data_IF_028040931647
#
_entry.id   IF_028040931647
#
_cell.length_a   1.000
_cell.length_b   1.000
_cell.length_c   1.000
_cell.angle_alpha   90.00
_cell.angle_beta   90.00
_cell.angle_gamma   90.00
#
_symmetry.space_group_name_H-M   'P 1'
#
loop_
_entity.id
_entity.type
_entity.pdbx_description
1 polymer ?
#
# COMPACT_ATOMS: atom_id res chain seq x y z
N UNK A 1 14.04 26.24 -14.84
CA UNK A 1 14.46 25.30 -16.20
C UNK A 1 13.19 24.40 -16.44
N UNK A 2 12.99 24.68 -17.80
CA UNK A 2 11.79 23.54 -18.09
C UNK A 2 11.99 22.54 -18.11
N UNK A 3 11.19 21.81 -17.74
CA UNK A 3 10.87 20.28 -17.51
C UNK A 3 10.22 20.09 -18.87
N UNK A 4 10.99 18.82 -19.76
CA UNK A 4 10.39 18.92 -21.07
C UNK A 4 9.51 17.98 -21.47
N UNK A 5 8.18 18.78 -21.79
CA UNK A 5 7.09 18.10 -21.94
C UNK A 5 7.48 16.93 -22.68
N UNK A 6 6.70 15.92 -22.37
CA UNK A 6 7.09 14.59 -22.88
C UNK A 6 5.54 14.56 -24.15
N UNK A 7 6.33 14.21 -25.93
CA UNK A 7 5.12 14.42 -26.52
C UNK A 7 3.80 13.07 -26.27
N UNK A 8 3.70 13.15 -25.33
CA UNK A 8 2.45 11.80 -24.82
C UNK A 8 1.44 12.61 -25.38
N UNK A 9 0.21 12.34 -26.42
CA UNK A 9 -0.81 12.57 -26.43
C UNK A 9 -1.88 12.82 -24.91
N UNK A 10 -2.52 13.65 -24.23
CA UNK A 10 -3.24 13.83 -23.74
C UNK A 10 -3.80 12.66 -23.25
N UNK A 11 -4.14 12.26 -21.86
CA UNK A 11 -4.67 11.10 -21.61
C UNK A 11 -6.09 11.24 -21.49
N UNK A 12 -6.77 9.95 -22.18
CA UNK A 12 -8.37 9.99 -22.97
C UNK A 12 -9.27 9.54 -21.88
N UNK A 13 -9.45 10.25 -20.40
CA UNK A 13 -9.85 9.52 -19.80
C UNK A 13 -11.24 9.09 -20.09
N UNK A 14 -12.26 9.61 -20.53
CA UNK A 14 -13.48 9.70 -20.53
C UNK A 14 -13.62 8.26 -21.35
N UNK A 15 -12.32 8.07 -22.44
CA UNK A 15 -12.80 6.52 -22.83
C UNK A 15 -12.26 5.60 -22.22
N UNK A 16 -11.65 6.05 -21.32
CA UNK A 16 -11.10 4.50 -20.06
C UNK A 16 -12.42 4.22 -19.21
N UNK A 17 -13.10 5.51 -18.27
CA UNK A 17 -13.83 5.29 -18.17
C UNK A 17 -15.18 4.60 -18.66
N UNK A 18 -15.66 4.57 -19.79
CA UNK A 18 -16.34 3.81 -20.43
C UNK A 18 -16.37 2.75 -20.29
N UNK A 19 -14.67 2.33 -20.68
CA UNK A 19 -14.56 1.13 -20.92
C UNK A 19 -14.38 0.24 -19.59
N UNK A 20 -14.26 1.07 -18.52
CA UNK A 20 -14.40 0.14 -17.20
C UNK A 20 -15.79 0.23 -16.94
N UNK A 21 -16.60 1.25 -16.80
CA UNK A 21 -17.87 0.96 -16.65
C UNK A 21 -18.80 -0.09 -17.16
N UNK A 22 -18.35 -0.35 -18.60
CA UNK A 22 -19.02 -1.32 -18.78
C UNK A 22 -18.20 -2.85 -18.92
N UNK A 23 -17.08 -2.59 -18.79
CA UNK A 23 -16.46 -4.23 -18.27
C UNK A 23 -17.07 -4.46 -16.77
N UNK A 24 -17.13 -3.38 -15.41
CA UNK A 24 -17.92 -4.09 -14.60
C UNK A 24 -19.50 -4.22 -14.44
N UNK A 25 -20.28 -3.05 -15.50
CA UNK A 25 -21.47 -3.79 -15.85
C UNK A 25 -22.20 -4.97 -16.32
N UNK A 26 -20.98 -5.20 -17.16
CA UNK A 26 -20.98 -6.85 -17.69
C UNK A 26 -20.92 -7.61 -17.04
N UNK A 27 -20.21 -7.85 -15.66
CA UNK A 27 -20.13 -8.68 -14.36
C UNK A 27 -21.12 -8.81 -14.02
N UNK A 28 -22.01 -10.16 -13.69
CA UNK A 28 -23.37 -10.25 -13.08
C UNK A 28 -23.02 -10.25 -11.53
N UNK A 29 -23.92 -9.66 -10.52
CA UNK A 29 -23.79 -9.13 -9.35
C UNK A 29 -23.30 -10.62 -8.30
N UNK A 30 -24.27 -11.56 -8.91
CA UNK A 30 -24.50 -13.14 -7.92
C UNK A 30 -23.46 -14.18 -8.50
N UNK A 31 -22.14 -13.87 -8.94
CA UNK A 31 -21.31 -14.27 -10.04
C UNK A 31 -20.73 -14.93 -8.99
N UNK A 32 -20.65 -16.37 -9.02
CA UNK A 32 -19.26 -16.77 -7.99
C UNK A 32 -18.10 -17.20 -8.83
N UNK A 33 -17.57 -16.90 -9.75
CA UNK A 33 -16.65 -17.01 -10.21
C UNK A 33 -15.68 -16.10 -9.88
N UNK A 34 -14.35 -16.35 -8.89
CA UNK A 34 -13.50 -15.49 -8.70
C UNK A 34 -12.50 -14.38 -9.30
N UNK A 35 -12.02 -15.09 -10.56
CA UNK A 35 -11.48 -14.60 -11.50
C UNK A 35 -12.65 -13.02 -11.93
N UNK A 36 -13.73 -13.28 -11.94
CA UNK A 36 -15.06 -12.31 -12.73
C UNK A 36 -15.08 -11.22 -11.29
N UNK A 37 -15.25 -11.39 -9.85
CA UNK A 37 -15.35 -10.85 -9.16
C UNK A 37 -14.28 -10.13 -9.11
N UNK A 38 -12.69 -10.86 -8.78
CA UNK A 38 -11.64 -10.14 -9.30
C UNK A 38 -11.74 -8.83 -10.41
N UNK A 39 -11.96 -9.03 -11.54
CA UNK A 39 -12.03 -7.93 -12.52
C UNK A 39 -12.67 -7.59 -12.23
N UNK A 40 -14.10 -7.48 -11.56
CA UNK A 40 -14.94 -6.33 -11.10
C UNK A 40 -14.68 -5.73 -10.06
N UNK A 41 -13.83 -5.84 -9.25
CA UNK A 41 -13.05 -5.16 -8.17
C UNK A 41 -11.85 -4.01 -8.56
N UNK A 42 -11.06 -4.97 -9.47
CA UNK A 42 -10.33 -4.09 -10.60
C UNK A 42 -10.89 -3.36 -10.78
N UNK A 43 -11.76 -3.08 -12.05
CA UNK A 43 -12.84 -2.32 -12.68
C UNK A 43 -13.42 -1.48 -11.78
N UNK A 44 -13.89 -1.35 -10.62
CA UNK A 44 -13.94 -0.17 -9.47
C UNK A 44 -12.74 0.68 -9.10
N UNK A 45 -11.60 -0.33 -8.75
CA UNK A 45 -10.52 0.48 -8.30
C UNK A 45 -9.81 1.56 -9.68
N UNK A 46 -9.52 0.88 -10.49
CA UNK A 46 -9.30 1.61 -12.30
C UNK A 46 -9.98 3.14 -12.43
N UNK A 47 -11.62 2.85 -12.46
CA UNK A 47 -12.69 3.88 -12.37
C UNK A 47 -12.35 4.79 -11.35
N UNK A 48 -12.65 4.39 -10.01
CA UNK A 48 -11.80 5.64 -8.66
C UNK A 48 -10.30 6.28 -9.12
N UNK A 49 -9.46 5.47 -9.28
CA UNK A 49 -8.03 6.14 -9.88
C UNK A 49 -8.51 7.19 -11.18
N UNK A 50 -8.93 6.64 -12.42
CA UNK A 50 -9.16 7.31 -13.41
C UNK A 50 -9.75 9.07 -12.82
N UNK A 51 -10.76 8.69 -12.22
CA UNK A 51 -11.42 10.20 -11.75
C UNK A 51 -10.70 11.16 -10.79
N UNK A 52 -9.41 10.51 -9.84
CA UNK A 52 -8.63 10.76 -8.80
C UNK A 52 -7.72 11.52 -10.32
N UNK A 53 -7.53 11.05 -10.96
CA UNK A 53 -6.34 11.27 -11.78
C UNK A 53 -7.13 12.64 -12.75
N UNK A 54 -8.04 12.36 -12.93
CA UNK A 54 -9.21 14.00 -13.90
C UNK A 54 -8.93 15.04 -12.97
N UNK A 55 -8.99 14.59 -11.52
CA UNK A 55 -9.19 15.58 -10.56
C UNK A 55 -8.42 16.43 -10.57
N UNK A 56 -7.02 15.78 -10.70
CA UNK A 56 -5.70 16.84 -10.89
C UNK A 56 -5.34 17.09 -11.99
N UNK A 57 -5.82 16.97 -12.88
CA UNK A 57 -6.00 17.31 -14.27
C UNK A 57 -6.87 18.87 -14.81
N UNK A 58 -7.68 19.24 -13.24
CA UNK A 58 -8.39 20.76 -13.28
C UNK A 58 -7.99 21.29 -12.12
N UNK A 59 -8.10 22.69 -12.19
CA UNK A 59 -7.71 23.91 -11.43
C UNK A 59 -8.53 23.55 -10.06
N UNK A 60 -8.41 24.14 -9.15
CA UNK A 60 -9.49 24.06 -7.91
C UNK A 60 -10.67 24.69 -8.31
N UNK A 61 -12.06 23.78 -7.72
CA UNK A 61 -13.03 24.31 -8.39
C UNK A 61 -13.77 22.99 -8.08
N UNK A 62 -15.50 23.56 -8.47
CA UNK A 62 -16.60 22.39 -8.03
C UNK A 62 -16.81 21.28 -9.05
N UNK A 63 -15.96 21.73 -10.46
CA UNK A 63 -15.49 20.33 -11.16
C UNK A 63 -14.63 19.24 -10.70
N UNK A 64 -13.43 19.61 -10.04
CA UNK A 64 -12.70 19.26 -9.21
C UNK A 64 -13.14 18.40 -8.13
N UNK A 65 -13.52 19.26 -7.55
CA UNK A 65 -14.74 18.39 -6.07
C UNK A 65 -15.60 17.30 -6.83
N UNK A 66 -16.24 17.38 -7.59
CA UNK A 66 -17.26 16.56 -8.33
C UNK A 66 -16.58 15.19 -8.70
N UNK A 67 -15.59 15.27 -9.43
CA UNK A 67 -14.45 13.93 -9.53
C UNK A 67 -13.93 13.59 -8.44
N UNK A 68 -13.12 14.35 -7.32
CA UNK A 68 -12.85 13.60 -6.07
C UNK A 68 -13.94 12.75 -5.54
N UNK A 69 -15.55 13.24 -5.33
CA UNK A 69 -16.39 13.12 -5.01
C UNK A 69 -16.85 11.18 -5.40
N UNK A 70 -16.34 11.26 -7.25
CA UNK A 70 -16.68 9.88 -7.56
C UNK A 70 -15.64 9.16 -7.54
N UNK A 71 -14.33 9.87 -7.53
CA UNK A 71 -13.49 9.02 -6.85
C UNK A 71 -13.27 8.15 -5.24
N UNK A 72 -14.16 8.81 -4.49
CA UNK A 72 -14.00 8.74 -3.31
C UNK A 72 -15.25 7.22 -2.89
N UNK A 73 -16.55 7.59 -4.02
CA UNK A 73 -17.22 6.50 -4.07
C UNK A 73 -16.80 5.22 -4.48
N UNK A 74 -16.16 4.79 -5.91
CA UNK A 74 -15.64 4.31 -6.25
C UNK A 74 -14.84 3.67 -5.60
N UNK A 75 -13.42 4.01 -4.63
CA UNK A 75 -13.01 3.47 -3.74
C UNK A 75 -13.96 2.84 -2.91
N UNK A 76 -14.85 3.50 -1.96
CA UNK A 76 -15.92 2.40 -1.43
C UNK A 76 -16.53 1.53 -2.07
N UNK A 77 -16.83 1.44 -3.18
CA UNK A 77 -17.36 0.79 -4.26
C UNK A 77 -16.18 -0.84 -4.03
N UNK A 78 -15.40 -1.15 -3.73
CA UNK A 78 -14.42 -2.04 -3.21
C UNK A 78 -14.52 -2.77 -2.54
N UNK A 79 -15.17 -4.02 -2.81
CA UNK A 79 -15.52 -4.53 -1.37
C UNK A 79 -14.38 -4.89 -0.23
N UNK A 80 -15.13 -4.75 0.76
CA UNK A 80 -14.61 -5.56 1.82
C UNK A 80 -14.12 -7.07 2.13
N UNK A 81 -12.87 -7.18 2.45
CA UNK A 81 -12.45 -8.36 1.91
C UNK A 81 -11.77 -9.02 0.53
N UNK A 82 -12.10 -8.03 -0.52
CA UNK A 82 -11.31 -8.18 -1.56
C UNK A 82 -9.46 -7.73 -1.52
N UNK A 83 -9.07 -8.26 -2.23
CA UNK A 83 -7.57 -8.33 -2.44
C UNK A 83 -6.87 -6.90 -2.59
N UNK A 84 -8.12 -6.22 -3.30
CA UNK A 84 -7.59 -4.61 -3.48
C UNK A 84 -8.13 -3.82 -2.72
N UNK A 85 -8.59 -4.02 -1.22
CA UNK A 85 -9.37 -3.44 -0.19
C UNK A 85 -8.62 -2.21 0.12
N UNK A 86 -7.25 -3.10 0.98
CA UNK A 86 -6.23 -1.94 1.86
C UNK A 86 -5.80 -0.88 0.22
N UNK A 87 -5.50 -1.32 -0.60
CA UNK A 87 -5.03 -0.52 -1.45
C UNK A 87 -6.49 0.74 -1.76
N UNK A 88 -7.56 0.43 -1.70
CA UNK A 88 -8.62 1.45 -1.88
C UNK A 88 -8.97 1.91 -0.68
N UNK A 89 -8.48 1.74 0.59
CA UNK A 89 -8.72 2.39 1.80
C UNK A 89 -7.29 3.55 1.25
N UNK A 90 -6.29 2.87 1.40
CA UNK A 90 -4.54 3.94 0.89
C UNK A 90 -5.53 4.79 0.22
N UNK A 91 -5.77 4.37 -1.56
CA UNK A 91 -6.05 5.85 -2.39
C UNK A 91 -7.24 6.57 -1.78
N UNK A 92 -8.34 6.52 -1.14
CA UNK A 92 -9.57 6.73 -0.72
C UNK A 92 -9.09 8.12 0.05
N UNK A 93 -8.08 7.52 1.04
CA UNK A 93 -7.15 8.20 2.26
C UNK A 93 -6.64 9.79 1.76
N UNK A 94 -5.50 9.44 0.17
CA UNK A 94 -5.61 10.62 -0.49
C UNK A 94 -6.62 11.48 -1.05
N UNK A 95 -7.54 10.77 -1.92
CA UNK A 95 -8.32 11.50 -2.00
C UNK A 95 -9.38 11.93 -1.36
N UNK A 96 -9.47 11.94 -0.17
CA UNK A 96 -10.00 12.60 1.17
C UNK A 96 -9.12 13.65 1.83
N UNK A 97 -7.97 13.55 1.19
CA UNK A 97 -6.75 14.54 1.84
C UNK A 97 -6.57 15.42 1.23
N UNK A 98 -6.84 15.37 -0.18
CA UNK A 98 -7.36 16.26 -1.17
C UNK A 98 -7.93 17.38 -1.31
N UNK A 99 -9.05 16.70 -1.18
CA UNK A 99 -10.30 17.29 -0.84
C UNK A 99 -10.89 18.10 0.51
N UNK A 100 -9.43 17.79 1.38
CA UNK A 100 -9.78 18.16 2.56
C UNK A 100 -10.67 18.01 3.85
N UNK A 101 -11.32 16.64 3.36
CA UNK A 101 -11.80 15.73 4.36
C UNK A 101 -11.29 14.96 5.56
N UNK A 102 -10.60 15.98 5.95
CA UNK A 102 -9.38 15.08 7.00
C UNK A 102 -9.67 13.81 7.97
N UNK A 103 -11.37 14.27 8.21
CA UNK A 103 -11.96 12.80 9.37
C UNK A 103 -12.03 11.91 8.58
N UNK A 104 -12.46 11.97 7.40
CA UNK A 104 -12.07 10.64 6.31
C UNK A 104 -11.03 9.72 6.24
N UNK A 105 -10.16 11.12 5.83
CA UNK A 105 -8.63 10.27 5.70
C UNK A 105 -8.28 9.84 6.63
N UNK A 106 -8.14 10.26 7.84
CA UNK A 106 -7.39 9.81 8.84
C UNK A 106 -8.55 8.49 9.24
N UNK A 107 -9.59 8.32 8.84
CA UNK A 107 -10.80 7.03 9.25
C UNK A 107 -10.38 6.07 8.59
N UNK A 108 -9.78 6.14 7.02
CA UNK A 108 -9.63 5.13 5.76
C UNK A 108 -8.01 4.75 6.59
N UNK A 109 -7.23 5.52 7.26
CA UNK A 109 -5.49 5.35 7.46
C UNK A 109 -5.88 4.46 8.61
N UNK A 110 -7.22 4.76 9.57
CA UNK A 110 -7.07 4.20 11.15
C UNK A 110 -7.48 2.65 10.69
N UNK A 111 -8.40 2.81 9.90
CA UNK A 111 -8.85 0.85 8.83
C UNK A 111 -8.05 0.57 8.65
N UNK A 112 -6.87 0.46 8.26
CA UNK A 112 -5.78 0.07 6.96
C UNK A 112 -5.05 -0.38 8.05
N UNK A 113 -4.48 0.65 9.23
CA UNK A 113 -3.95 0.29 10.56
C UNK A 113 -4.37 -1.20 11.33
N UNK A 114 -6.16 -1.14 10.81
CA UNK A 114 -5.96 -2.49 12.10
C UNK A 114 -5.60 -4.32 11.60
N UNK A 115 -5.29 -4.85 12.65
CA UNK A 115 -5.07 -6.09 12.70
C UNK A 115 -5.70 -7.37 11.69
N UNK A 116 -6.66 -6.59 10.72
CA UNK A 116 -6.75 -7.47 10.09
C UNK A 116 -6.15 -7.22 8.39
N UNK A 117 -4.81 -6.44 8.92
CA UNK A 117 -3.84 -5.92 7.36
C UNK A 117 -2.79 -5.83 7.92
N UNK A 118 -2.43 -6.45 8.86
CA UNK A 118 -1.18 -7.18 9.12
C UNK A 118 -0.03 -7.36 7.80
N UNK A 119 -0.49 -7.98 6.94
CA UNK A 119 0.16 -8.20 5.88
C UNK A 119 0.29 -7.49 4.72
N UNK A 120 -0.52 -6.34 4.95
CA UNK A 120 -0.42 -5.28 4.30
C UNK A 120 0.33 -3.91 4.40
N UNK A 121 1.75 -3.65 3.02
CA UNK A 121 2.60 -2.55 3.37
C UNK A 121 2.23 -1.74 2.67
N UNK A 122 1.83 -0.41 3.64
CA UNK A 122 1.44 0.79 2.85
C UNK A 122 2.76 1.79 3.63
N UNK A 123 3.92 1.96 3.51
CA UNK A 123 4.49 2.65 4.73
C UNK A 123 4.56 4.10 4.38
N UNK A 124 3.69 4.63 2.83
CA UNK A 124 3.29 6.19 2.90
C UNK A 124 2.07 6.69 3.73
N UNK A 125 1.32 5.85 4.32
CA UNK A 125 0.32 5.59 4.98
C UNK A 125 0.49 6.39 6.30
N UNK A 126 1.64 6.39 6.66
CA UNK A 126 2.40 7.14 8.34
C UNK A 126 2.83 8.55 7.77
N UNK A 127 3.20 8.70 6.37
CA UNK A 127 3.31 10.42 6.14
C UNK A 127 2.25 10.96 5.58
N UNK A 128 1.52 10.19 4.47
CA UNK A 128 0.19 10.63 4.83
C UNK A 128 -0.62 11.35 6.01
N UNK A 129 -0.83 10.64 7.25
CA UNK A 129 -1.39 10.63 8.47
C UNK A 129 -0.22 11.71 9.40
N UNK A 130 0.90 12.26 8.97
CA UNK A 130 1.65 13.07 9.71
C UNK A 130 1.31 14.71 8.74
N UNK A 131 0.98 14.21 7.11
CA UNK A 131 1.02 15.48 6.80
C UNK A 131 -0.53 16.29 6.88
N UNK A 132 -1.66 15.14 7.30
CA UNK A 132 -2.94 16.01 7.41
C UNK A 132 -3.03 16.33 8.95
N UNK A 133 -2.03 15.90 9.65
CA UNK A 133 -1.95 16.75 11.39
C UNK A 133 -1.27 17.98 11.12
N UNK A 134 -0.15 17.67 9.76
CA UNK A 134 0.70 19.25 9.82
C UNK A 134 -0.30 20.34 9.19
N UNK A 135 -1.21 19.94 8.40
CA UNK A 135 -2.00 21.38 7.94
C UNK A 135 -3.30 21.63 8.73
N UNK A 136 -3.11 20.70 9.58
CA UNK A 136 -4.06 21.01 10.88
C UNK A 136 -3.56 21.79 11.67
N UNK A 137 -2.11 22.13 11.88
CA UNK A 137 -0.98 22.39 12.99
C UNK A 137 -1.05 21.89 14.13
N UNK A 138 -1.19 20.59 14.04
CA UNK A 138 -1.25 19.57 15.38
C UNK A 138 0.52 19.03 15.13
N UNK A 139 1.15 20.39 15.86
CA UNK A 139 2.79 19.68 15.55
C UNK A 139 3.36 18.61 16.39
N UNK A 140 2.93 18.64 17.77
CA UNK A 140 3.27 17.27 18.57
C UNK A 140 2.79 15.91 17.46
N UNK A 141 1.77 15.73 17.21
CA UNK A 141 1.33 14.75 16.44
C UNK A 141 2.07 14.16 15.38
N UNK A 142 2.33 15.41 14.41
CA UNK A 142 3.34 15.24 13.52
C UNK A 142 4.70 14.92 14.31
N UNK A 143 5.67 15.49 14.70
CA UNK A 143 6.74 15.17 15.88
C UNK A 143 6.62 13.23 16.07
N UNK A 144 5.51 13.33 16.73
CA UNK A 144 5.41 11.65 17.07
C UNK A 144 5.13 10.77 15.77
N UNK A 145 4.54 10.63 15.01
CA UNK A 145 4.45 9.92 13.83
C UNK A 145 5.71 10.10 13.11
N UNK A 146 6.17 11.31 12.77
CA UNK A 146 7.76 10.82 12.27
C UNK A 146 9.04 9.95 12.89
N UNK A 147 8.65 10.56 14.20
CA UNK A 147 9.71 9.73 14.85
C UNK A 147 9.29 8.45 15.12
N UNK A 148 8.16 7.78 14.63
CA UNK A 148 7.83 6.23 14.52
C UNK A 148 8.06 5.76 13.24
N UNK A 149 8.24 6.85 12.16
CA UNK A 149 8.60 6.38 11.18
C UNK A 149 10.16 6.14 10.48
N UNK A 150 10.45 7.29 11.50
CA UNK A 150 12.40 7.12 11.56
C UNK A 150 12.25 5.59 12.30
N UNK A 151 11.93 5.28 13.50
CA UNK A 151 12.19 4.24 13.72
C UNK A 151 12.07 3.00 13.58
N UNK A 152 11.01 2.82 12.72
CA UNK A 152 10.53 1.82 11.79
C UNK A 152 11.41 1.41 10.41
N UNK A 153 11.11 2.26 9.56
CA UNK A 153 11.45 2.41 8.37
C UNK A 153 13.75 3.07 8.19
N UNK A 154 13.70 3.38 8.56
CA UNK A 154 15.39 3.67 8.84
C UNK A 154 15.98 1.78 8.46
N UNK A 155 16.17 1.49 9.92
CA UNK A 155 16.47 0.06 10.43
C UNK A 155 16.18 -0.88 9.09
N UNK A 156 14.60 -0.98 8.78
CA UNK A 156 14.19 -1.64 7.73
C UNK A 156 15.17 -1.65 6.13
N UNK A 157 15.34 -0.30 6.05
CA UNK A 157 15.64 0.42 5.03
C UNK A 157 17.17 -0.27 4.89
N UNK A 158 18.19 -0.08 5.94
CA UNK A 158 19.69 -0.64 5.76
C UNK A 158 19.86 -2.00 6.13
N UNK A 159 18.57 -2.90 6.72
CA UNK A 159 18.82 -4.36 6.73
C UNK A 159 18.05 -4.72 5.48
N UNK A 160 17.97 -4.27 4.27
CA UNK A 160 17.39 -5.28 3.08
C UNK A 160 18.32 -4.36 1.82
N UNK A 161 19.09 -3.26 2.35
CA UNK A 161 20.06 -2.58 1.33
C UNK A 161 21.32 -3.37 1.68
N UNK A 162 21.43 -3.79 3.47
CA UNK A 162 22.91 -4.59 3.16
C UNK A 162 22.68 -6.05 2.37
N UNK A 163 21.50 -6.69 2.20
CA UNK A 163 20.51 -8.27 1.56
C UNK A 163 21.22 -8.10 0.22
N UNK A 164 20.48 -6.44 -0.04
CA UNK A 164 20.85 -6.86 -1.46
C UNK A 164 22.29 -5.75 -2.21
N UNK A 165 23.01 -5.43 -1.45
CA UNK A 165 24.37 -5.67 -1.34
C UNK A 165 25.41 -7.36 -1.10
N UNK A 166 24.60 -7.93 -0.52
CA UNK A 166 25.47 -9.09 -0.12
C UNK A 166 26.08 -10.37 -1.09
N UNK A 167 26.89 -11.32 -0.97
CA UNK A 167 27.01 -11.98 -2.24
C UNK A 167 26.53 -13.09 -2.30
N UNK A 168 25.01 -13.21 -2.10
CA UNK A 168 24.02 -14.22 -2.40
C UNK A 168 24.15 -14.36 -3.77
N UNK A 169 24.05 -15.62 -4.08
CA UNK A 169 23.95 -15.84 -5.04
C UNK A 169 22.70 -15.81 -5.86
N UNK A 170 22.12 -16.07 -6.76
CA UNK A 170 20.72 -15.25 -7.39
C UNK A 170 19.59 -16.58 -7.00
N UNK A 171 20.11 -18.15 -6.93
CA UNK A 171 19.11 -19.28 -6.62
C UNK A 171 18.55 -19.27 -5.05
N UNK A 172 19.87 -18.39 -4.57
CA UNK A 172 19.34 -18.60 -3.16
C UNK A 172 18.83 -17.59 -2.40
N UNK A 173 17.45 -16.94 -3.48
CA UNK A 173 16.73 -15.87 -3.06
C UNK A 173 15.42 -16.25 -2.79
N UNK A 174 15.48 -17.18 -3.77
CA UNK A 174 13.65 -18.06 -3.31
C UNK A 174 13.56 -18.67 -2.03
N UNK A 175 14.66 -19.47 -1.74
CA UNK A 175 15.01 -20.16 -0.45
C UNK A 175 14.36 -19.50 0.71
N UNK A 176 15.39 -17.92 0.63
CA UNK A 176 15.19 -16.96 1.67
C UNK A 176 14.39 -16.00 1.42
N UNK A 177 12.88 -15.88 0.83
CA UNK A 177 11.73 -15.15 0.52
C UNK A 177 11.31 -16.17 1.76
N UNK A 178 11.15 -18.07 1.19
CA UNK A 178 10.55 -18.62 1.73
C UNK A 178 10.56 -18.80 3.30
N UNK A 179 11.92 -18.42 3.76
CA UNK A 179 12.44 -18.93 5.07
C UNK A 179 11.39 -17.49 6.27
N UNK A 180 12.19 -16.03 5.35
CA UNK A 180 11.50 -15.19 5.89
C UNK A 180 9.86 -14.95 6.25
N UNK A 181 9.21 -16.29 5.40
CA UNK A 181 7.42 -16.02 5.35
C UNK A 181 7.11 -17.37 6.57
N UNK A 182 8.13 -18.21 7.09
CA UNK A 182 7.69 -19.33 7.66
C UNK A 182 7.39 -18.64 9.16
N UNK A 183 5.95 -19.85 9.28
CA UNK A 183 5.69 -19.39 10.78
C UNK A 183 6.50 -19.71 11.70
N UNK A 184 6.73 -18.87 12.19
CA UNK A 184 8.30 -18.32 13.48
C UNK A 184 9.51 -17.86 13.64
N UNK A 185 9.26 -17.85 12.16
CA UNK A 185 11.22 -17.11 11.93
C UNK A 185 11.27 -15.62 12.57
N UNK A 186 12.67 -15.78 12.98
CA UNK A 186 12.48 -15.05 13.58
C UNK A 186 13.33 -13.25 13.14
N UNK A 187 12.01 -12.16 13.03
CA UNK A 187 11.92 -11.13 12.63
C UNK A 187 13.42 -10.55 12.71
N UNK A 188 14.27 -10.43 13.92
CA UNK A 188 14.93 -9.84 14.48
C UNK A 188 16.04 -10.23 13.84
N UNK A 189 16.74 -11.09 12.99
CA UNK A 189 17.44 -11.82 12.18
C UNK A 189 17.62 -10.82 11.06
N UNK A 190 18.16 -10.36 10.93
CA UNK A 190 18.51 -9.20 9.78
C UNK A 190 19.41 -9.63 8.32
N UNK A 191 19.46 -11.22 8.64
CA UNK A 191 19.78 -11.88 6.74
C UNK A 191 18.25 -12.46 6.48
N UNK A 192 17.49 -11.90 6.93
CA UNK A 192 16.18 -12.37 6.43
C UNK A 192 15.80 -11.12 6.32
N UNK A 193 14.66 -11.59 5.32
CA UNK A 193 13.90 -10.26 4.06
C UNK A 193 12.84 -10.01 5.52
N UNK A 194 12.43 -8.47 5.86
CA UNK A 194 11.58 -8.05 6.36
C UNK A 194 10.30 -8.78 6.02
N UNK A 195 9.13 -9.45 7.51
CA UNK A 195 7.97 -10.37 6.56
C UNK A 195 7.06 -9.17 5.65
N UNK A 196 6.88 -8.34 6.27
CA UNK A 196 5.77 -7.08 5.76
C UNK A 196 6.72 -7.07 3.93
N UNK A 197 7.38 -6.51 3.92
CA UNK A 197 8.28 -7.19 2.66
C UNK A 197 7.93 -8.40 1.99
N UNK A 198 8.13 -9.26 2.66
CA UNK A 198 8.37 -10.57 2.03
C UNK A 198 6.83 -10.90 1.06
N UNK A 199 5.91 -10.58 2.19
CA UNK A 199 4.54 -10.61 2.08
C UNK A 199 4.06 -9.86 0.52
N UNK A 200 4.51 -8.46 0.69
CA UNK A 200 4.34 -7.32 -0.43
C UNK A 200 5.26 -8.22 -1.67
N UNK A 201 6.42 -8.56 -1.78
CA UNK A 201 6.48 -9.67 -2.69
C UNK A 201 5.96 -10.73 -3.16
N UNK A 202 5.19 -11.16 -2.41
CA UNK A 202 4.79 -12.33 -2.40
C UNK A 202 3.28 -12.08 -3.38
N UNK A 203 2.69 -11.09 -2.60
CA UNK A 203 1.51 -10.23 -3.98
C UNK A 203 0.98 -9.76 -4.67
N UNK A 204 2.49 -9.38 -5.11
CA UNK A 204 3.04 -8.83 -6.39
C UNK A 204 2.46 -10.04 -7.61
N UNK A 205 1.71 -9.23 -8.50
CA UNK A 205 0.89 -10.00 -9.65
C UNK A 205 2.01 -11.22 -10.63
N UNK A 206 3.06 -10.12 -10.53
CA UNK A 206 4.47 -10.78 -11.61
C UNK A 206 4.97 -11.64 -11.00
N UNK A 207 5.37 -11.48 -9.21
CA UNK A 207 5.93 -12.38 -8.88
C UNK A 207 4.69 -13.87 -9.00
N UNK A 208 3.84 -13.56 -8.38
CA UNK A 208 2.49 -14.34 -8.33
C UNK A 208 2.84 -15.66 -9.74
N UNK A 209 2.40 -15.03 -10.86
CA UNK A 209 2.54 -16.03 -11.77
C UNK A 209 4.15 -16.49 -12.32
N UNK A 210 5.16 -16.15 -11.59
CA UNK A 210 6.44 -16.35 -11.67
C UNK A 210 6.64 -17.81 -10.82
N UNK A 211 5.80 -17.72 -9.50
CA UNK A 211 5.94 -19.19 -8.74
C UNK A 211 5.30 -19.76 -9.19
N UNK A 212 3.74 -19.50 -9.66
CA UNK A 212 3.05 -20.42 -10.30
C UNK A 212 3.58 -21.52 -11.14
N UNK A 213 4.75 -20.49 -12.29
CA UNK A 213 5.75 -21.69 -12.76
C UNK A 213 6.18 -22.50 -12.56
N UNK A 214 7.11 -21.69 -11.53
CA UNK A 214 8.23 -22.61 -10.77
C UNK A 214 7.06 -24.02 -10.09
N UNK A 215 6.35 -24.15 -9.74
CA UNK A 215 5.44 -24.92 -9.03
C UNK A 215 4.84 -25.98 -10.16
N UNK A 216 4.70 -25.33 -11.34
CA UNK A 216 4.48 -26.34 -12.13
C UNK A 216 5.15 -27.41 -12.58
N UNK A 217 6.36 -26.26 -12.98
CA UNK A 217 7.95 -27.13 -13.29
C UNK A 217 8.38 -28.28 -11.90
N UNK A 218 7.89 -28.27 -11.14
CA UNK A 218 7.93 -29.20 -10.13
C UNK A 218 7.00 -30.11 -10.21
N UNK A 219 6.05 -29.82 -10.59
CA UNK A 219 4.72 -30.59 -10.37
C UNK A 219 5.04 -31.70 -11.26
N UNK A 220 5.61 -31.49 -12.72
CA UNK A 220 5.53 -32.36 -14.23
C UNK A 220 6.63 -33.02 -13.28
N UNK A 221 8.10 -32.52 -13.18
CA UNK A 221 9.36 -33.60 -12.72
C UNK A 221 8.72 -34.26 -12.10
N UNK A 222 7.71 -33.93 -10.55
CA UNK A 222 7.56 -35.41 -9.58
C UNK A 222 6.51 -36.84 -10.37
N UNK A 223 5.44 -35.93 -11.62
CA UNK A 223 5.13 -36.56 -12.50
C UNK A 223 6.15 -37.37 -13.32
N UNK A 224 6.80 -37.14 -14.04
CA UNK A 224 7.95 -38.14 -14.33
C UNK A 224 8.71 -39.10 -13.47
N UNK A 225 8.71 -38.27 -12.34
CA UNK A 225 9.25 -39.63 -11.07
C UNK A 225 8.80 -40.56 -11.30
N UNK A 226 7.34 -39.96 -10.63
CA UNK A 226 6.57 -41.21 -10.31
C UNK A 226 6.65 -42.88 -11.11
N UNK A 227 6.83 -42.52 -12.26
CA UNK A 227 7.21 -43.30 -13.89
C UNK A 227 8.66 -43.86 -13.93
N UNK A 228 8.93 -45.27 -12.33
CA UNK A 228 10.29 -45.73 -12.20
C UNK A 228 10.86 -46.18 -13.32
N UNK A 229 9.55 -46.65 -14.27
CA UNK A 229 10.22 -47.68 -15.64
C UNK A 229 11.15 -46.52 -16.58
N UNK A 230 10.21 -45.36 -16.98
CA UNK A 230 10.86 -44.50 -17.65
C UNK A 230 11.73 -43.72 -16.75
N UNK A 231 11.85 -42.83 -16.20
CA UNK A 231 12.36 -42.61 -15.50
C UNK A 231 14.09 -42.75 -15.16
N UNK A 232 14.27 -44.13 -15.50
CA UNK A 232 15.68 -45.20 -15.87
C UNK A 232 15.89 -45.43 -16.83
N UNK A 233 15.43 -44.85 -17.76
CA UNK A 233 15.35 -45.20 -19.51
C UNK A 233 16.52 -43.94 -19.40
N UNK A 234 17.50 -44.19 -20.48
CA UNK A 234 18.43 -43.18 -21.32
C UNK A 234 17.65 -41.39 -21.35
N UNK A 235 16.50 -41.64 -22.11
CA UNK A 235 15.69 -40.79 -22.50
C UNK A 235 15.14 -39.92 -21.38
N UNK A 236 14.43 -40.74 -19.72
CA UNK A 236 14.14 -40.29 -18.82
C UNK A 236 15.07 -39.35 -17.89
N UNK A 237 16.29 -40.22 -17.92
CA UNK A 237 17.29 -39.57 -17.51
C UNK A 237 17.87 -38.22 -17.59
N UNK A 238 17.54 -38.12 -19.44
CA UNK A 238 17.86 -36.77 -20.14
C UNK A 238 17.07 -36.06 -19.28
N UNK A 239 15.38 -36.25 -19.78
CA UNK A 239 14.52 -35.14 -19.14
C UNK A 239 14.98 -34.61 -17.58
N UNK A 240 14.96 -35.34 -17.46
CA UNK A 240 15.04 -35.48 -15.44
C UNK A 240 16.39 -33.76 -15.54
N UNK A 241 17.48 -34.21 -16.05
CA UNK A 241 18.49 -33.69 -15.97
C UNK A 241 18.05 -31.81 -17.08
N UNK A 242 17.48 -32.05 -17.61
CA UNK A 242 16.57 -30.66 -18.21
C UNK A 242 15.65 -30.12 -17.41
N UNK A 243 15.01 -31.22 -16.46
CA UNK A 243 13.88 -30.01 -15.65
C UNK A 243 14.96 -29.35 -14.78
N UNK A 244 15.56 -29.93 -14.39
CA UNK A 244 16.97 -29.24 -12.75
C UNK A 244 17.30 -28.57 -13.55
N UNK A 245 18.25 -28.58 -15.31
CA UNK A 245 18.70 -27.21 -15.38
C UNK A 245 17.57 -26.49 -16.05
N UNK A 246 16.62 -26.59 -16.30
CA UNK A 246 15.46 -25.30 -16.41
C UNK A 246 14.94 -24.74 -14.83
N UNK A 247 14.62 -25.13 -14.11
CA UNK A 247 14.46 -25.39 -12.40
C UNK A 247 15.07 -24.16 -12.04
N UNK A 248 16.67 -24.81 -12.09
CA UNK A 248 18.16 -23.93 -11.29
C UNK A 248 17.99 -22.64 -12.21
N UNK A 249 18.01 -22.68 -13.75
CA UNK A 249 17.95 -21.44 -14.51
C UNK A 249 16.97 -20.56 -14.32
N UNK A 250 15.73 -21.02 -13.92
CA UNK A 250 14.32 -20.28 -13.68
C UNK A 250 14.91 -19.74 -11.78
N UNK A 251 14.95 -20.75 -10.94
CA UNK A 251 15.50 -20.02 -9.51
C UNK A 251 16.34 -19.14 -9.79
N UNK A 252 17.37 -18.40 -10.65
CA UNK A 252 18.80 -17.97 -11.23
C UNK A 252 17.96 -16.32 -11.57
N UNK A 253 17.12 -16.67 -12.69
CA UNK A 253 16.07 -15.35 -12.86
C UNK A 253 14.94 -14.65 -11.48
N UNK A 254 14.43 -15.68 -11.33
CA UNK A 254 13.13 -15.21 -10.15
C UNK A 254 14.11 -14.80 -8.52
N UNK A 255 15.39 -14.63 -8.68
CA UNK A 255 16.16 -14.48 -7.64
C UNK A 255 16.86 -12.69 -8.17
N UNK A 256 17.23 -12.93 -9.29
CA UNK A 256 17.58 -11.03 -10.29
C UNK A 256 16.15 -10.53 -9.69
N UNK A 257 15.09 -10.93 -9.84
CA UNK A 257 13.74 -10.33 -9.51
C UNK A 257 13.65 -9.97 -8.81
N UNK A 258 13.70 -10.88 -7.74
CA UNK A 258 13.41 -10.43 -6.05
C UNK A 258 14.68 -9.53 -5.46
N UNK A 259 16.11 -9.73 -5.70
CA UNK A 259 16.98 -9.04 -5.61
C UNK A 259 16.82 -7.70 -5.90
N UNK A 260 16.24 -7.00 -7.06
CA UNK A 260 16.03 -5.80 -7.79
C UNK A 260 14.68 -5.28 -6.69
N UNK A 261 13.88 -6.59 -6.65
CA UNK A 261 12.17 -5.76 -5.82
C UNK A 261 12.84 -5.39 -4.18
N UNK A 262 13.18 -6.35 -3.87
CA UNK A 262 13.92 -6.15 -2.04
C UNK A 262 14.68 -4.99 -2.66
N UNK A 263 16.01 -4.45 -3.75
CA UNK A 263 16.58 -3.19 -3.49
C UNK A 263 15.47 -2.27 -3.61
N UNK A 264 14.47 -2.09 -4.50
CA UNK A 264 13.84 -0.99 -5.22
C UNK A 264 12.60 -0.49 -3.55
N UNK A 265 12.71 -1.63 -2.55
CA UNK A 265 11.99 -1.54 -1.04
C UNK A 265 12.54 -0.98 -0.94
N UNK A 266 14.06 -0.91 -0.58
CA UNK A 266 14.64 -0.55 0.18
C UNK A 266 15.14 1.22 0.11
N UNK A 267 15.14 1.87 -1.32
CA UNK A 267 15.15 2.61 -1.82
C UNK A 267 13.80 3.45 -1.30
N UNK A 268 12.58 3.06 -1.59
CA UNK A 268 11.52 4.13 -1.70
C UNK A 268 11.17 4.12 0.29
N UNK A 269 11.80 3.56 0.99
CA UNK A 269 11.69 3.37 2.61
C UNK A 269 12.78 4.35 3.01
N UNK A 270 14.15 4.54 1.98
CA UNK A 270 15.36 5.56 2.13
C UNK A 270 14.17 6.63 2.10
N UNK A 271 13.80 6.67 0.82
CA UNK A 271 12.89 8.26 0.39
C UNK A 271 11.77 8.39 1.49
N UNK A 272 10.97 8.18 1.89
CA UNK A 272 9.65 7.95 2.70
C UNK A 272 10.45 8.59 3.71
N UNK A 273 11.54 7.84 4.47
CA UNK A 273 12.50 8.50 5.66
C UNK A 273 13.61 10.12 5.66
N UNK A 274 13.78 10.48 4.28
CA UNK A 274 13.96 11.57 3.69
C UNK A 274 12.52 12.77 3.72
N UNK A 275 11.82 12.25 3.02
CA UNK A 275 10.43 12.99 3.39
C UNK A 275 9.76 13.52 4.77
N UNK A 276 10.07 12.24 5.88
CA UNK A 276 10.00 12.65 6.63
C UNK A 276 10.79 13.49 7.65
N UNK A 277 12.11 13.64 7.42
CA UNK A 277 12.89 14.55 8.00
C UNK A 277 12.48 15.69 6.98
N UNK A 278 12.18 16.07 6.47
CA UNK A 278 11.83 17.44 5.48
C UNK A 278 10.17 17.79 5.91
N UNK A 279 9.70 17.38 6.01
CA UNK A 279 8.45 17.51 7.05
C UNK A 279 8.54 17.63 8.67
N UNK A 280 9.71 16.83 9.39
CA UNK A 280 9.98 17.60 10.67
C UNK A 280 10.43 18.80 10.42
N UNK A 281 11.39 18.99 9.63
CA UNK A 281 12.15 20.44 9.35
C UNK A 281 11.26 21.52 8.94
N UNK A 282 10.06 21.27 8.40
CA UNK A 282 9.12 22.27 7.85
C UNK A 282 7.96 22.62 9.00
N UNK A 283 8.07 21.08 9.82
CA UNK A 283 6.79 21.35 11.42
C UNK A 283 7.74 22.43 12.34
N UNK A 284 9.13 22.43 12.56
CA UNK A 284 9.85 23.42 13.30
C UNK A 284 10.13 24.61 12.88
N UNK A 285 9.79 25.07 11.85
CA UNK A 285 10.17 26.33 11.17
C UNK A 285 8.42 26.95 11.73
N UNK A 286 7.69 25.48 11.00
CA UNK A 286 6.25 26.81 11.43
C UNK A 286 6.23 26.78 13.01
N UNK A 287 6.49 26.17 13.59
CA UNK A 287 6.37 26.14 15.43
C UNK A 287 7.13 27.33 15.88
N UNK A 288 8.11 27.49 15.00
CA UNK A 288 8.81 28.87 15.59
C UNK A 288 8.55 30.21 15.17
N UNK A 289 7.75 29.99 13.80
CA UNK A 289 7.13 31.17 13.45
C UNK A 289 6.07 31.54 14.07
N UNK A 290 4.82 30.86 14.81
CA UNK A 290 3.77 30.72 15.88
C UNK A 290 4.77 31.41 17.12
N UNK A 291 5.72 30.91 17.33
CA UNK A 291 6.13 31.35 19.01
C UNK A 291 6.65 33.01 18.70
N UNK A 292 7.37 33.11 17.54
CA UNK A 292 7.82 34.30 16.88
C UNK A 292 6.61 35.89 17.03
N UNK A 293 5.26 34.84 16.90
CA UNK A 293 3.86 35.67 16.85
C UNK A 293 3.55 35.79 18.09
N UNK A 294 3.75 35.15 18.91
CA UNK A 294 2.97 35.68 20.50
C UNK A 294 2.40 34.49 20.96
N UNK A 295 2.08 33.55 19.69
CA UNK A 295 1.34 32.35 20.09
C UNK A 295 1.64 31.33 21.15
N UNK A 296 0.96 30.81 22.10
CA UNK A 296 1.34 29.96 22.70
C UNK A 296 1.20 28.90 22.37
N UNK A 297 1.84 27.58 21.91
CA UNK A 297 1.70 26.44 21.86
C UNK A 297 1.00 25.53 23.22
N UNK A 298 -0.28 26.05 22.85
CA UNK A 298 -1.15 25.27 23.74
C UNK A 298 -0.82 24.09 24.26
N UNK A 299 0.29 23.58 25.59
CA UNK A 299 0.48 21.98 25.42
C UNK A 299 -0.90 21.38 25.58
N UNK A 300 -1.12 20.53 24.78
CA UNK A 300 -2.51 19.94 24.94
C UNK A 300 -3.02 18.76 25.89
N UNK A 301 -3.07 19.64 26.79
CA UNK A 301 -3.88 18.77 27.97
C UNK A 301 -4.91 18.80 26.90
N UNK A 302 -5.10 17.03 26.80
CA UNK A 302 -6.33 16.53 26.43
C UNK A 302 -7.69 17.27 26.75
N UNK A 303 -7.83 18.16 26.28
CA UNK A 303 -9.17 18.36 26.18
C UNK A 303 -9.98 17.76 25.33
N UNK A 304 -11.35 17.07 26.43
CA UNK A 304 -11.67 16.16 25.39
C UNK A 304 -12.82 16.68 24.79
N UNK A 305 -12.80 16.52 23.49
CA UNK A 305 -12.96 16.96 22.31
C UNK A 305 -14.58 16.89 22.45
N UNK A 306 -15.68 17.83 22.48
CA UNK A 306 -16.87 17.78 22.91
C UNK A 306 -17.56 16.72 22.11
N UNK A 307 -18.79 15.95 22.23
CA UNK A 307 -19.10 15.08 21.43
C UNK A 307 -19.87 15.34 19.97
N UNK A 308 -19.25 15.07 18.87
CA UNK A 308 -19.17 15.75 17.40
C UNK A 308 -21.19 15.50 17.24
N UNK A 309 -21.88 16.66 16.47
CA UNK A 309 -23.07 16.70 15.83
C UNK A 309 -23.06 15.04 15.47
N UNK A 310 -24.44 14.46 15.23
CA UNK A 310 -24.78 13.14 14.94
C UNK A 310 -25.61 13.35 13.70
N UNK A 311 -25.49 13.83 12.29
CA UNK A 311 -26.40 14.08 11.19
C UNK A 311 -27.76 13.06 11.56
N UNK A 312 -27.38 12.20 11.49
CA UNK A 312 -28.67 10.96 11.40
C UNK A 312 -28.81 9.42 12.52
N UNK A 313 -29.45 8.57 11.97
CA UNK A 313 -29.35 7.41 12.23
C UNK A 313 -28.42 6.71 11.88
N UNK A 314 -27.60 6.67 10.82
CA UNK A 314 -26.76 5.81 10.11
C UNK A 314 -25.19 5.90 10.94
N UNK A 315 -25.16 7.04 11.90
CA UNK A 315 -23.77 7.72 12.40
C UNK A 315 -23.90 7.14 13.88
N UNK A 316 -23.36 6.50 14.42
CA UNK A 316 -23.10 6.39 16.02
C UNK A 316 -21.77 7.16 16.50
N UNK A 317 -21.71 7.24 17.64
CA UNK A 317 -20.41 8.23 18.06
C UNK A 317 -19.93 7.43 19.14
N UNK A 318 -18.85 7.29 18.86
CA UNK A 318 -18.05 6.17 20.16
C UNK A 318 -16.76 6.85 20.51
N UNK A 319 -16.58 6.81 21.40
CA UNK A 319 -14.78 7.25 22.37
C UNK A 319 -13.97 6.20 22.31
N UNK A 320 -13.65 6.86 20.93
CA UNK A 320 -12.59 6.10 20.44
C UNK A 320 -11.29 5.60 21.82
N UNK A 321 -10.83 4.56 22.01
CA UNK A 321 -10.09 3.89 22.71
C UNK A 321 -9.18 2.42 22.53
N UNK A 322 -8.71 2.96 21.27
CA UNK A 322 -7.86 1.71 20.23
C UNK A 322 -8.58 0.40 19.74
N UNK A 323 -9.73 0.68 19.78
CA UNK A 323 -10.17 -0.64 19.47
C UNK A 323 -10.62 -0.79 18.00
N UNK A 324 -10.66 -2.14 17.12
CA UNK A 324 -10.96 -2.16 16.05
C UNK A 324 -12.44 -3.08 15.70
N UNK A 325 -13.01 -2.65 15.10
CA UNK A 325 -14.40 -3.44 14.82
C UNK A 325 -14.51 -3.51 13.16
N UNK A 326 -14.47 -4.60 12.94
CA UNK A 326 -14.37 -5.49 11.58
C UNK A 326 -15.55 -4.91 10.67
N UNK A 327 -16.36 -4.63 11.36
CA UNK A 327 -17.70 -4.59 10.42
C UNK A 327 -17.89 -2.77 10.22
N UNK A 328 -17.37 -2.09 10.82
CA UNK A 328 -16.75 -0.71 10.94
C UNK A 328 -15.53 -0.22 10.26
N UNK A 329 -14.83 -1.25 9.67
CA UNK A 329 -13.29 -0.77 8.91
C UNK A 329 -13.98 -0.39 7.63
N UNK A 330 -13.07 0.99 7.31
CA UNK A 330 -13.41 1.70 6.05
C UNK A 330 -14.69 2.52 6.24
N UNK A 331 -15.14 2.72 7.16
CA UNK A 331 -16.64 3.81 8.01
C UNK A 331 -16.32 4.42 8.96
N UNK A 332 -14.64 4.34 9.40
CA UNK A 332 -14.55 5.24 10.77
C UNK A 332 -14.53 6.75 10.12
N UNK A 333 -14.55 7.81 10.77
CA UNK A 333 -14.61 9.04 10.74
C UNK A 333 -14.23 9.91 12.07
N UNK A 334 -12.40 10.19 11.70
CA UNK A 334 -12.29 11.62 13.10
C UNK A 334 -13.12 12.87 13.16
N UNK A 335 -13.03 13.08 14.03
CA UNK A 335 -13.56 14.37 14.13
C UNK A 335 -11.98 15.17 14.57
N UNK A 336 -11.73 15.91 13.44
CA UNK A 336 -10.04 16.36 13.20
C UNK A 336 -10.22 18.13 13.46
N UNK A 337 -9.83 18.53 14.58
CA UNK A 337 -9.99 19.54 15.04
C UNK A 337 -8.94 21.17 14.54
N UNK A 338 -8.75 21.62 13.76
CA UNK A 338 -7.49 22.43 13.27
C UNK A 338 -7.30 23.54 14.46
N UNK A 339 -6.19 23.18 15.03
CA UNK A 339 -5.48 24.30 15.67
C UNK A 339 -4.70 25.56 14.78
N UNK A 340 -4.94 25.73 13.77
CA UNK A 340 -4.58 26.48 12.76
C UNK A 340 -5.30 27.91 13.94
N UNK A 341 -4.96 28.92 13.36
CA UNK A 341 -6.30 30.21 13.62
C UNK A 341 -5.99 30.63 12.43
N UNK A 342 -7.31 31.05 11.95
CA UNK A 342 -7.62 31.99 11.03
C UNK A 342 -7.42 32.85 10.61
N UNK A 343 -6.49 33.58 9.91
CA UNK A 343 -6.21 34.96 9.76
C UNK A 343 -7.84 35.93 9.59
#
# INVERSE_FOLDING_TARGET
MGVGQTDRPPPKYDQAIVHFEAARTAIPKDTKATKLIDLRDLSSLALARLYYEQAFSLDEGPERKVLLDKAKVEFQNVPRFSSLWAEALFNRAWASTVDEEYGRALGALHSLSAPYFTDEFYPEAKILKAIIYYYNCQWERVNAILDEVRAEYEPMSEQMTALAESNLEFDEWYPLLQKSLEPGADQTDKKLIPRHVALAIVKDPRFEKMEAFLKEIDREQKIFEKSKTFAKSDMGSSLVADFDANRDGYLGVMGKVLKTKVRGMADELASISTRAGLIALETKTSEADWLEQGRAIDNLQRKRLPRPFIPDDTFQFWWFRNEYWIDELGYYEFTVKTECFDE
#
